data_IF_604745224910
#
_entry.id   IF_604745224910
#
_cell.length_a   1.000
_cell.length_b   1.000
_cell.length_c   1.000
_cell.angle_alpha   90.00
_cell.angle_beta   90.00
_cell.angle_gamma   90.00
#
_symmetry.space_group_name_H-M   'P 1'
#
loop_
_entity.id
_entity.type
_entity.pdbx_description
1 polymer ?
#
# COMPACT_ATOMS: atom_id res chain seq x y z
N UNK A 1 -6.80 25.08 -8.67
CA UNK A 1 -6.69 23.36 -8.11
C UNK A 1 -7.75 22.97 -8.12
N UNK A 2 -7.51 21.44 -8.56
CA UNK A 2 -8.56 20.76 -8.57
C UNK A 2 -9.06 19.71 -7.58
N UNK A 3 -9.89 19.30 -7.05
CA UNK A 3 -9.87 18.15 -5.77
C UNK A 3 -9.14 17.19 -6.53
N UNK A 4 -9.43 16.73 -7.76
CA UNK A 4 -8.77 14.95 -8.14
C UNK A 4 -7.04 15.77 -7.99
N UNK A 5 -6.26 16.85 -8.52
CA UNK A 5 -5.19 17.05 -7.81
C UNK A 5 -4.67 17.39 -6.84
N UNK A 6 -5.45 17.99 -5.99
CA UNK A 6 -5.21 17.43 -4.22
C UNK A 6 -5.19 15.76 -4.08
N UNK A 7 -6.46 15.26 -4.49
CA UNK A 7 -5.86 13.68 -4.01
C UNK A 7 -5.07 12.82 -4.90
N UNK A 8 -4.24 12.73 -5.69
CA UNK A 8 -3.53 12.51 -6.24
C UNK A 8 -1.83 13.32 -5.39
N UNK A 9 -1.75 14.04 -5.07
CA UNK A 9 -1.23 14.42 -4.20
C UNK A 9 -0.98 14.10 -2.82
N UNK A 10 -2.10 13.93 -2.12
CA UNK A 10 -2.16 12.74 -1.00
C UNK A 10 -2.03 11.25 -1.21
N UNK A 11 -2.18 10.77 -2.39
CA UNK A 11 -2.07 9.52 -2.58
C UNK A 11 -0.25 9.33 -2.98
N UNK A 12 0.23 10.62 -3.23
CA UNK A 12 1.95 10.44 -3.76
C UNK A 12 2.33 10.30 -2.26
N UNK A 13 2.21 11.33 -1.55
CA UNK A 13 2.75 11.62 -0.23
C UNK A 13 2.64 10.49 0.55
N UNK A 14 1.39 9.52 0.37
CA UNK A 14 1.46 7.97 1.26
C UNK A 14 1.77 7.03 0.54
N UNK A 15 2.22 7.07 -0.79
CA UNK A 15 2.84 6.25 -1.00
C UNK A 15 4.50 6.14 -1.11
N UNK A 16 4.98 7.37 -0.87
CA UNK A 16 6.32 7.37 -0.16
C UNK A 16 6.64 7.66 0.52
N UNK A 17 5.69 7.59 1.36
CA UNK A 17 5.83 7.43 3.10
C UNK A 17 6.28 5.64 3.70
N UNK A 18 5.07 4.70 2.58
CA UNK A 18 4.87 3.30 2.37
C UNK A 18 4.73 3.13 3.86
N UNK A 19 3.24 3.72 4.43
CA UNK A 19 2.59 3.45 5.85
C UNK A 19 1.22 2.66 5.80
N UNK A 20 1.70 1.75 5.82
CA UNK A 20 -0.08 0.87 5.25
C UNK A 20 -1.13 1.10 5.79
N UNK A 21 -1.12 1.61 7.08
CA UNK A 21 -2.31 2.17 7.85
C UNK A 21 -2.80 3.39 7.53
N UNK A 22 -2.12 4.51 6.80
CA UNK A 22 -1.90 5.90 6.36
C UNK A 22 -2.54 5.38 4.95
N UNK A 23 -2.29 4.57 3.85
CA UNK A 23 -2.62 4.08 2.62
C UNK A 23 -4.22 3.17 2.94
N UNK A 24 -4.58 2.82 3.79
CA UNK A 24 -5.84 2.06 4.13
C UNK A 24 -6.68 3.39 4.63
N UNK A 25 -5.91 4.30 5.60
CA UNK A 25 -6.92 5.63 5.77
C UNK A 25 -7.53 6.09 4.26
N UNK A 26 -6.89 6.14 3.47
CA UNK A 26 -7.24 6.71 2.18
C UNK A 26 -7.78 6.14 1.32
N UNK A 27 -8.14 4.79 1.19
CA UNK A 27 -8.56 4.31 0.74
C UNK A 27 -10.37 4.06 0.94
N UNK A 28 -10.16 4.35 2.71
CA UNK A 28 -11.89 4.90 3.02
C UNK A 28 -12.19 5.72 3.02
N UNK A 29 -11.47 7.23 2.73
CA UNK A 29 -11.49 8.27 2.38
C UNK A 29 -11.99 8.39 0.94
N UNK A 30 -11.23 7.72 0.15
CA UNK A 30 -11.83 7.90 -1.10
C UNK A 30 -12.81 6.86 -1.76
N UNK A 31 -13.36 5.95 -1.16
CA UNK A 31 -14.63 5.18 -1.33
C UNK A 31 -15.86 6.06 -0.14
N UNK A 32 -15.60 7.21 0.15
CA UNK A 32 -16.70 7.80 0.76
C UNK A 32 -16.78 9.70 -0.33
N UNK A 33 -15.31 9.47 -1.28
CA UNK A 33 -15.46 10.69 -2.07
C UNK A 33 -16.11 11.06 -2.91
N UNK A 34 -17.15 11.49 -3.39
CA UNK A 34 -18.43 11.61 -4.06
C UNK A 34 -18.24 13.19 -4.86
N UNK A 35 -16.71 13.59 -4.92
CA UNK A 35 -16.59 14.93 -5.63
C UNK A 35 -15.73 14.30 -6.48
N UNK A 36 -14.91 12.80 -6.81
CA UNK A 36 -14.06 11.97 -7.80
C UNK A 36 -14.73 11.34 -8.78
N UNK A 37 -15.07 11.35 -9.78
CA UNK A 37 -15.43 10.33 -10.76
C UNK A 37 -15.16 8.99 -10.63
N UNK A 38 -16.12 8.42 -11.39
CA UNK A 38 -15.57 6.60 -10.76
C UNK A 38 -14.48 6.35 -11.08
N UNK A 39 -14.01 6.97 -12.41
CA UNK A 39 -12.61 6.30 -13.15
C UNK A 39 -11.67 6.77 -12.09
N UNK A 40 -11.62 8.34 -11.81
CA UNK A 40 -10.38 8.94 -10.93
C UNK A 40 -10.58 8.41 -9.90
N UNK A 41 -11.29 8.02 -9.30
CA UNK A 41 -11.24 6.84 -7.43
C UNK A 41 -11.19 5.82 -7.89
N UNK A 42 -11.44 5.32 -8.57
CA UNK A 42 -11.31 3.55 -9.00
C UNK A 42 -9.32 3.72 -9.89
N UNK A 43 -8.70 4.02 -10.23
CA UNK A 43 -7.54 4.83 -10.54
C UNK A 43 -6.65 4.94 -9.12
N UNK A 44 -7.25 6.05 -8.66
CA UNK A 44 -6.25 6.50 -7.22
C UNK A 44 -6.70 4.95 -5.73
N UNK A 45 -7.80 4.35 -5.86
CA UNK A 45 -7.82 3.42 -5.05
C UNK A 45 -7.04 2.14 -5.17
N UNK A 46 -6.48 1.97 -6.34
CA UNK A 46 -5.56 0.56 -7.85
C UNK A 46 -4.24 0.84 -7.04
N UNK A 47 -3.56 2.61 -7.27
CA UNK A 47 -2.50 2.73 -7.09
C UNK A 47 -2.37 2.33 -5.58
N UNK A 48 -3.04 3.11 -4.55
CA UNK A 48 -2.98 2.79 -2.93
C UNK A 48 -2.84 0.95 -2.94
N UNK A 49 -3.90 0.33 -3.49
CA UNK A 49 -4.36 -1.35 -3.21
C UNK A 49 -3.16 -1.62 -3.52
N UNK A 50 -2.07 -1.17 -5.07
CA UNK A 50 -1.15 -1.72 -5.32
C UNK A 50 0.16 -2.52 -4.60
N UNK A 51 0.29 -0.81 -3.90
CA UNK A 51 1.32 -0.50 -2.99
C UNK A 51 1.31 -1.13 -1.70
N UNK A 52 0.31 -1.23 -1.28
CA UNK A 52 -0.10 -1.97 -0.34
C UNK A 52 0.34 -3.56 -0.58
N UNK A 53 -0.28 -4.42 -1.34
CA UNK A 53 0.15 -5.72 -1.95
C UNK A 53 1.63 -6.03 -1.95
N UNK A 54 2.25 -5.03 -2.73
CA UNK A 54 3.25 -4.98 -2.84
C UNK A 54 4.20 -4.65 -1.49
N UNK A 55 4.07 -3.77 -0.50
CA UNK A 55 4.68 -3.92 0.48
C UNK A 55 4.32 -5.55 1.45
N UNK A 56 3.13 -5.76 1.58
CA UNK A 56 2.97 -6.98 2.15
C UNK A 56 3.38 -8.50 1.85
N UNK A 57 3.65 -8.31 0.45
CA UNK A 57 4.61 -9.49 -0.33
C UNK A 57 6.13 -9.54 -0.45
N UNK A 58 6.80 -7.86 0.48
CA UNK A 58 8.09 -7.85 0.35
C UNK A 58 8.21 -8.37 1.99
N UNK A 59 7.67 -8.16 2.54
CA UNK A 59 7.41 -8.44 4.11
C UNK A 59 7.45 -10.46 4.67
N UNK A 60 6.69 -10.63 3.45
CA UNK A 60 6.41 -11.42 3.75
C UNK A 60 7.77 -12.74 3.29
N UNK A 61 8.13 -12.39 1.89
CA UNK A 61 9.72 -12.34 1.41
C UNK A 61 11.10 -12.65 2.64
N UNK A 62 10.89 -11.30 3.12
CA UNK A 62 11.61 -11.43 4.03
C UNK A 62 11.40 -12.26 5.17
N UNK A 63 10.51 -12.13 5.86
CA UNK A 63 10.15 -12.93 6.89
C UNK A 63 10.81 -14.64 6.69
N UNK A 64 10.52 -15.31 5.42
CA UNK A 64 10.42 -16.71 4.88
C UNK A 64 11.55 -16.52 4.82
N UNK A 65 12.44 -16.00 4.24
CA UNK A 65 14.24 -15.68 4.41
C UNK A 65 14.56 -15.87 5.61
N UNK A 66 14.47 -15.63 6.38
CA UNK A 66 14.88 -15.18 7.65
C UNK A 66 14.32 -16.29 8.93
N UNK A 67 13.24 -16.96 7.98
CA UNK A 67 13.32 -18.13 8.48
C UNK A 67 13.53 -19.38 8.05
N UNK A 68 14.07 -19.50 6.52
CA UNK A 68 14.94 -20.42 6.19
C UNK A 68 16.26 -20.02 6.96
N UNK A 69 16.75 -19.22 7.37
CA UNK A 69 17.98 -18.87 7.40
C UNK A 69 17.73 -19.61 9.00
N UNK A 70 17.01 -19.52 9.82
CA UNK A 70 16.67 -19.74 11.02
C UNK A 70 16.55 -21.40 11.26
N UNK A 71 16.10 -22.52 10.40
CA UNK A 71 15.65 -23.66 9.68
C UNK A 71 17.22 -24.15 9.96
N UNK A 72 17.38 -23.83 9.14
CA UNK A 72 19.02 -24.27 8.37
C UNK A 72 19.92 -23.84 9.51
N UNK A 73 20.07 -23.14 10.65
CA UNK A 73 20.56 -23.28 11.92
C UNK A 73 20.17 -24.70 13.03
N UNK A 74 18.73 -24.53 12.76
CA UNK A 74 18.21 -25.63 13.98
C UNK A 74 18.68 -27.04 12.98
N UNK A 75 18.67 -27.48 11.96
CA UNK A 75 18.77 -28.32 11.53
C UNK A 75 20.67 -29.01 11.29
N UNK A 76 21.05 -28.44 11.96
CA UNK A 76 22.48 -28.84 12.73
C UNK A 76 22.37 -30.26 13.30
N UNK A 77 21.56 -30.18 14.41
CA UNK A 77 21.18 -31.17 15.31
C UNK A 77 20.95 -32.03 14.45
#
# INVERSE_FOLDING_TARGET
VSHLNEVIARVDAALQESVIAHMNELLIELSDDTELSREDRYTQQQRLRTAIAHHGKQHKEEMDARLEQLTKGGTIL
#
